data_IF_861387376839
#
_entry.id   IF_861387376839
#
_cell.length_a   1.000
_cell.length_b   1.000
_cell.length_c   1.000
_cell.angle_alpha   90.00
_cell.angle_beta   90.00
_cell.angle_gamma   90.00
#
_symmetry.space_group_name_H-M   'P 1'
#
loop_
_entity.id
_entity.type
_entity.pdbx_description
1 polymer ?
#
# COMPACT_ATOMS: atom_id res chain seq x y z
N UNK A 1 21.91 -22.98 -26.36
CA UNK A 1 21.19 -24.09 -25.55
C UNK A 1 19.83 -23.50 -25.07
N UNK A 2 18.67 -24.43 -25.71
CA UNK A 2 17.40 -23.90 -25.59
C UNK A 2 16.84 -24.29 -24.13
N UNK A 3 17.22 -22.88 -23.55
CA UNK A 3 16.34 -22.64 -22.12
C UNK A 3 15.33 -23.45 -22.11
N UNK A 4 15.00 -24.75 -21.24
CA UNK A 4 13.82 -25.37 -20.85
C UNK A 4 12.97 -24.17 -20.04
N UNK A 5 12.15 -23.70 -20.49
CA UNK A 5 10.93 -22.97 -19.89
C UNK A 5 10.68 -23.68 -18.39
N UNK A 6 11.34 -23.26 -17.09
CA UNK A 6 10.62 -23.80 -15.79
C UNK A 6 9.52 -23.73 -15.55
N UNK A 7 8.46 -23.66 -16.31
CA UNK A 7 6.85 -23.53 -15.51
C UNK A 7 6.96 -24.69 -14.70
N UNK A 8 6.88 -24.46 -13.50
CA UNK A 8 6.83 -25.86 -12.57
C UNK A 8 5.72 -25.85 -11.87
N UNK A 9 4.83 -27.07 -11.99
CA UNK A 9 3.74 -27.49 -11.98
C UNK A 9 4.03 -28.48 -10.54
N UNK A 10 3.03 -28.92 -9.83
CA UNK A 10 3.23 -29.81 -8.42
C UNK A 10 3.69 -31.27 -9.07
N UNK A 11 3.19 -31.78 -10.56
CA UNK A 11 2.93 -32.92 -11.32
C UNK A 11 4.56 -32.89 -11.31
N UNK A 12 5.40 -31.78 -11.37
CA UNK A 12 6.59 -31.60 -12.04
C UNK A 12 7.79 -31.81 -10.98
N UNK A 13 7.30 -31.57 -9.50
CA UNK A 13 8.02 -31.48 -8.54
C UNK A 13 8.15 -33.30 -8.26
N UNK A 14 7.70 -34.07 -8.35
CA UNK A 14 7.56 -35.42 -7.46
C UNK A 14 6.60 -35.58 -6.63
N UNK A 15 6.13 -34.47 -5.69
CA UNK A 15 5.27 -34.41 -5.00
C UNK A 15 4.42 -34.86 -4.63
N UNK A 16 3.64 -35.22 -3.66
CA UNK A 16 2.04 -35.16 -3.64
C UNK A 16 1.82 -33.77 -2.75
N UNK A 17 0.72 -33.23 -3.14
CA UNK A 17 -0.22 -31.80 -2.79
C UNK A 17 -0.13 -31.73 -0.81
N UNK A 18 -0.26 -33.19 -0.66
CA UNK A 18 0.14 -33.05 1.27
C UNK A 18 1.23 -33.02 1.67
N UNK A 19 2.63 -33.38 0.69
CA UNK A 19 4.12 -33.18 0.78
C UNK A 19 4.30 -31.46 0.39
N UNK A 20 3.91 -31.21 -0.10
CA UNK A 20 3.84 -29.81 -0.55
C UNK A 20 3.29 -28.80 0.60
N UNK A 21 2.44 -29.28 1.08
CA UNK A 21 2.03 -28.42 2.77
C UNK A 21 2.19 -28.65 3.59
N UNK A 22 2.84 -29.73 4.11
CA UNK A 22 3.83 -30.03 4.98
C UNK A 22 4.99 -29.79 5.01
N UNK A 23 6.01 -29.11 3.87
CA UNK A 23 7.14 -28.57 3.51
C UNK A 23 6.86 -26.60 3.75
N UNK A 24 5.78 -26.66 3.15
CA UNK A 24 5.45 -25.01 3.45
C UNK A 24 5.15 -25.11 4.91
N UNK A 25 4.56 -25.26 5.92
CA UNK A 25 4.51 -25.47 7.16
C UNK A 25 5.80 -25.79 8.21
N UNK A 26 6.68 -26.71 7.74
CA UNK A 26 8.44 -27.10 8.43
C UNK A 26 9.21 -25.78 7.67
N UNK A 27 8.99 -25.14 6.87
CA UNK A 27 9.61 -24.36 6.60
C UNK A 27 9.87 -23.16 6.29
N UNK A 28 8.33 -22.70 6.12
CA UNK A 28 7.78 -21.14 6.75
C UNK A 28 7.39 -20.58 7.85
N UNK A 29 7.61 -19.64 8.13
CA UNK A 29 7.22 -18.82 9.65
C UNK A 29 5.45 -18.84 9.20
N UNK A 30 4.73 -19.31 10.13
CA UNK A 30 3.53 -19.32 10.40
C UNK A 30 3.00 -17.72 10.50
N UNK A 31 2.97 -16.99 10.19
CA UNK A 31 2.39 -15.34 10.07
C UNK A 31 0.80 -15.46 9.98
N UNK A 32 0.23 -16.24 8.96
CA UNK A 32 -1.20 -15.85 8.56
C UNK A 32 -1.45 -17.49 8.41
N UNK A 33 -3.10 -17.96 8.68
CA UNK A 33 -3.65 -18.86 8.02
C UNK A 33 -3.83 -19.60 6.48
N UNK A 34 -3.42 -20.52 6.04
CA UNK A 34 -3.36 -20.83 4.71
C UNK A 34 -4.59 -21.35 3.83
N UNK A 35 -5.41 -21.03 2.95
CA UNK A 35 -6.65 -21.69 2.49
C UNK A 35 -6.06 -23.16 1.81
N UNK A 36 -6.80 -24.32 2.23
CA UNK A 36 -6.56 -25.61 2.11
C UNK A 36 -6.92 -26.07 0.41
N UNK A 37 -5.94 -24.95 -0.04
CA UNK A 37 -5.41 -25.16 -1.66
C UNK A 37 -4.01 -25.15 -2.19
N UNK A 38 -4.16 -25.68 -3.57
CA UNK A 38 -2.66 -25.26 -3.83
C UNK A 38 -2.76 -24.29 -5.17
N UNK A 39 -2.95 -23.10 -5.18
CA UNK A 39 -3.30 -22.52 -6.62
C UNK A 39 -1.77 -22.32 -7.50
N UNK A 40 -1.42 -23.05 -8.05
CA UNK A 40 -1.37 -23.50 -9.56
C UNK A 40 -1.20 -22.76 -10.24
N UNK A 41 -2.01 -22.11 -10.93
CA UNK A 41 -2.45 -21.27 -12.09
C UNK A 41 -3.56 -20.06 -11.76
N UNK A 42 -3.32 -18.78 -12.72
CA UNK A 42 -3.98 -18.04 -12.47
C UNK A 42 -4.17 -17.06 -14.03
N UNK A 43 -5.70 -17.08 -14.21
CA UNK A 43 -5.66 -16.49 -15.44
C UNK A 43 -7.11 -15.19 -15.25
N UNK A 44 -7.21 -13.86 -15.81
CA UNK A 44 -8.14 -13.06 -15.51
C UNK A 44 -8.21 -13.11 -14.31
N UNK A 45 -9.41 -13.46 -14.17
CA UNK A 45 -10.55 -13.63 -12.75
C UNK A 45 -10.28 -14.75 -12.15
N UNK A 46 -9.55 -15.72 -12.60
CA UNK A 46 -9.28 -16.31 -12.02
C UNK A 46 -8.34 -17.51 -11.02
N UNK A 47 -8.16 -17.82 -10.20
CA UNK A 47 -7.04 -19.02 -9.92
C UNK A 47 -7.21 -20.30 -9.64
N UNK A 48 -6.77 -21.17 -10.51
CA UNK A 48 -6.97 -22.70 -10.71
C UNK A 48 -5.77 -23.20 -9.40
N UNK A 49 -6.38 -24.49 -8.89
CA UNK A 49 -5.65 -25.38 -8.16
C UNK A 49 -4.69 -25.96 -8.78
N UNK A 50 -4.25 -27.40 -8.22
CA UNK A 50 -3.21 -28.63 -8.68
C UNK A 50 -3.98 -29.41 -9.44
N UNK A 51 -5.57 -29.29 -9.17
CA UNK A 51 -6.29 -30.40 -10.04
C UNK A 51 -6.99 -30.01 -11.13
N UNK A 52 -7.13 -28.63 -11.31
CA UNK A 52 -7.37 -27.78 -12.05
C UNK A 52 -8.96 -27.34 -12.10
N UNK A 53 -9.60 -26.98 -10.67
CA UNK A 53 -10.50 -26.25 -10.21
C UNK A 53 -10.43 -25.12 -10.41
N UNK A 54 -11.25 -24.65 -10.65
CA UNK A 54 -11.46 -23.50 -10.87
C UNK A 54 -11.88 -22.31 -10.04
N UNK A 55 -11.66 -21.03 -9.06
CA UNK A 55 -12.06 -20.20 -8.20
C UNK A 55 -12.09 -18.56 -8.60
N UNK A 56 -13.14 -18.38 -8.77
CA UNK A 56 -13.40 -16.73 -8.99
C UNK A 56 -12.53 -15.83 -8.17
N UNK A 57 -11.45 -15.26 -7.98
CA UNK A 57 -11.03 -14.85 -7.41
C UNK A 57 -11.26 -13.22 -7.19
N UNK A 58 -12.29 -13.00 -6.13
CA UNK A 58 -12.75 -11.80 -5.76
C UNK A 58 -11.92 -11.23 -4.26
N UNK A 59 -10.63 -11.80 -4.23
CA UNK A 59 -9.84 -10.98 -3.32
C UNK A 59 -8.35 -9.98 -3.98
N UNK A 60 -8.14 -10.57 -5.53
CA UNK A 60 -6.87 -9.89 -6.52
C UNK A 60 -6.05 -9.64 -5.40
N UNK A 61 -5.49 -10.50 -4.97
CA UNK A 61 -4.19 -10.05 -3.97
C UNK A 61 -4.12 -9.39 -3.53
N UNK A 62 -5.60 -9.19 -2.53
CA UNK A 62 -5.67 -8.21 -1.13
C UNK A 62 -6.05 -7.01 -2.64
N UNK A 63 -6.60 -6.34 -3.15
CA UNK A 63 -6.63 -5.59 -4.46
C UNK A 63 -5.52 -4.59 -5.14
N UNK A 64 -4.55 -5.91 -5.46
CA UNK A 64 -3.21 -5.77 -6.05
C UNK A 64 -3.62 -5.92 -7.46
N UNK A 65 -4.18 -7.10 -8.16
CA UNK A 65 -4.16 -7.71 -9.42
C UNK A 65 -5.72 -6.80 -10.40
N UNK A 66 -5.00 -5.51 -10.49
CA UNK A 66 -6.50 -4.57 -10.98
C UNK A 66 -6.31 -4.75 -12.66
N UNK A 67 -5.69 -5.61 -13.40
CA UNK A 67 -5.14 -5.67 -15.01
C UNK A 67 -5.83 -7.28 -14.76
N UNK A 68 -5.90 -7.72 -13.66
CA UNK A 68 -6.61 -8.92 -13.54
C UNK A 68 -4.63 -10.01 -13.68
N UNK A 69 -5.49 -11.41 -13.45
CA UNK A 69 -4.25 -12.04 -13.71
C UNK A 69 -3.78 -12.50 -14.89
N UNK A 70 -2.40 -12.54 -15.35
CA UNK A 70 -1.78 -12.59 -16.32
C UNK A 70 -1.97 -11.71 -17.25
N UNK A 71 -2.40 -10.57 -17.42
CA UNK A 71 -2.63 -9.44 -18.50
C UNK A 71 -1.49 -9.76 -19.43
N UNK A 72 -1.90 -9.95 -21.06
CA UNK A 72 -0.79 -10.13 -21.98
C UNK A 72 0.35 -8.85 -22.10
N UNK A 73 -0.28 -7.55 -21.95
CA UNK A 73 0.73 -6.60 -22.42
C UNK A 73 1.69 -6.19 -20.99
N UNK A 74 1.35 -6.34 -19.57
CA UNK A 74 2.12 -6.65 -18.43
C UNK A 74 3.20 -7.69 -18.81
N UNK A 75 2.74 -8.88 -19.21
CA UNK A 75 3.71 -9.46 -19.34
C UNK A 75 4.64 -9.08 -20.25
N UNK A 76 4.42 -8.95 -21.76
CA UNK A 76 5.15 -8.94 -22.78
C UNK A 76 5.96 -7.39 -22.38
N UNK A 77 5.50 -6.56 -21.92
CA UNK A 77 6.57 -5.65 -21.32
C UNK A 77 7.56 -5.86 -20.06
N UNK A 78 7.33 -6.91 -19.05
CA UNK A 78 8.19 -7.58 -18.34
C UNK A 78 9.16 -7.78 -18.75
N UNK A 79 9.16 -8.98 -19.91
CA UNK A 79 9.82 -10.25 -20.72
C UNK A 79 10.45 -9.21 -21.43
N UNK A 80 10.41 -7.75 -21.89
CA UNK A 80 11.01 -7.60 -22.78
C UNK A 80 11.83 -6.27 -22.07
N UNK A 81 11.54 -5.79 -21.27
CA UNK A 81 12.81 -5.34 -20.11
C UNK A 81 13.58 -6.13 -19.44
N UNK A 82 13.37 -7.20 -19.13
CA UNK A 82 14.37 -8.30 -18.70
C UNK A 82 15.55 -8.74 -19.91
N UNK A 83 15.14 -8.44 -20.86
CA UNK A 83 16.32 -8.41 -21.91
C UNK A 83 17.37 -7.50 -22.16
N UNK A 84 16.90 -6.81 -21.85
CA UNK A 84 17.50 -4.68 -21.36
C UNK A 84 18.46 -5.47 -20.20
N UNK A 85 17.35 -4.37 -18.79
CA UNK A 85 18.29 -4.45 -17.94
C UNK A 85 17.15 -5.09 -16.63
N UNK A 86 17.91 -6.22 -16.24
CA UNK A 86 17.13 -6.79 -14.82
C UNK A 86 16.90 -6.12 -13.62
N UNK A 87 18.14 -5.13 -13.28
CA UNK A 87 18.26 -4.34 -11.88
C UNK A 87 19.35 -3.87 -12.46
N UNK A 88 19.51 -2.05 -11.64
CA UNK A 88 21.02 -1.29 -11.28
C UNK A 88 20.72 -1.11 -10.34
N UNK A 89 21.64 0.11 -9.64
CA UNK A 89 21.69 0.59 -8.67
C UNK A 89 21.15 2.15 -8.96
N UNK A 90 20.72 3.02 -8.11
CA UNK A 90 19.83 4.46 -8.22
C UNK A 90 20.43 5.32 -8.83
N UNK A 91 21.90 5.43 -9.19
CA UNK A 91 23.07 6.39 -9.40
C UNK A 91 22.59 6.98 -11.23
N UNK A 92 22.75 5.60 -11.68
CA UNK A 92 21.84 5.80 -12.98
C UNK A 92 20.99 6.55 -13.31
N UNK A 93 20.90 7.23 -14.64
CA UNK A 93 19.69 7.58 -14.86
C UNK A 93 18.91 6.18 -15.77
N UNK A 94 17.38 5.55 -15.28
CA UNK A 94 16.67 4.67 -16.21
C UNK A 94 15.50 5.13 -16.60
N UNK A 95 15.38 4.37 -18.28
CA UNK A 95 14.84 4.98 -18.96
C UNK A 95 12.88 4.57 -18.30
N UNK A 96 13.17 3.58 -17.65
CA UNK A 96 11.37 3.29 -17.40
C UNK A 96 11.04 4.08 -15.96
N UNK A 97 11.80 4.09 -15.74
CA UNK A 97 11.87 5.04 -13.71
C UNK A 97 11.30 6.47 -14.23
N UNK A 98 12.30 7.26 -15.17
CA UNK A 98 12.08 8.10 -15.44
C UNK A 98 10.35 8.96 -16.36
N UNK A 99 10.63 8.05 -17.68
CA UNK A 99 9.07 8.13 -18.23
C UNK A 99 7.39 7.38 -17.20
N UNK A 100 8.03 6.65 -16.20
CA UNK A 100 7.11 6.66 -15.31
C UNK A 100 6.62 7.20 -14.30
N UNK A 101 7.76 8.07 -13.49
CA UNK A 101 7.54 9.22 -13.01
C UNK A 101 6.94 10.36 -13.33
N UNK A 102 7.47 10.70 -14.87
CA UNK A 102 6.49 12.07 -15.55
C UNK A 102 5.01 11.41 -15.70
N UNK A 103 5.27 10.12 -16.04
CA UNK A 103 3.40 9.97 -16.45
C UNK A 103 2.65 10.21 -15.15
N UNK A 104 3.10 9.00 -13.96
CA UNK A 104 2.32 9.29 -12.74
C UNK A 104 2.79 11.15 -12.38
N UNK A 105 3.30 11.58 -12.30
CA UNK A 105 3.18 13.12 -11.58
C UNK A 105 2.29 13.64 -12.90
N UNK A 106 2.36 13.55 -14.04
CA UNK A 106 1.24 14.65 -14.93
C UNK A 106 -0.48 13.93 -14.55
N UNK A 107 -0.62 12.55 -14.17
CA UNK A 107 -1.58 11.88 -13.96
C UNK A 107 -2.25 12.22 -12.52
N UNK A 108 -1.64 12.53 -11.65
CA UNK A 108 -2.31 12.69 -10.46
C UNK A 108 -2.07 14.21 -9.72
N UNK A 109 -1.08 14.66 -10.57
CA UNK A 109 -1.33 16.47 -9.77
C UNK A 109 -0.25 16.36 -8.96
N UNK A 110 0.69 15.49 -8.52
CA UNK A 110 1.97 15.85 -7.61
C UNK A 110 2.87 15.89 -8.76
N UNK A 111 3.85 17.06 -7.84
CA UNK A 111 5.47 17.15 -8.75
C UNK A 111 6.52 16.38 -8.36
N UNK A 112 6.90 15.55 -7.84
CA UNK A 112 7.83 14.50 -7.50
C UNK A 112 7.17 13.51 -6.93
N UNK A 113 7.86 12.09 -7.21
CA UNK A 113 7.60 10.80 -6.67
C UNK A 113 9.41 10.11 -6.46
N UNK A 114 8.90 9.59 -5.14
CA UNK A 114 10.02 8.36 -4.81
C UNK A 114 9.74 6.88 -5.20
N UNK A 115 10.57 6.15 -5.29
CA UNK A 115 10.44 4.97 -6.06
C UNK A 115 10.75 4.05 -4.50
N UNK A 116 9.39 3.10 -4.01
CA UNK A 116 9.80 2.21 -2.77
C UNK A 116 9.38 0.54 -3.37
N UNK A 117 9.70 -0.32 -2.85
CA UNK A 117 9.10 -1.52 -2.42
C UNK A 117 7.94 -2.17 -2.52
N UNK A 118 7.53 -1.41 -1.57
CA UNK A 118 6.39 -2.29 -0.67
C UNK A 118 5.19 -0.83 -0.40
N UNK A 119 3.79 -0.68 -0.41
CA UNK A 119 3.03 0.03 0.58
C UNK A 119 3.59 0.57 1.73
N UNK A 120 4.11 -0.44 2.55
CA UNK A 120 4.90 -0.29 4.20
C UNK A 120 6.14 0.90 3.99
N UNK A 121 6.47 0.50 2.89
CA UNK A 121 7.73 1.40 2.47
C UNK A 121 7.55 2.78 2.24
N UNK A 122 6.43 2.43 1.45
CA UNK A 122 5.93 4.14 0.83
C UNK A 122 5.05 5.01 1.64
N UNK A 123 4.83 4.31 3.13
CA UNK A 123 4.19 5.04 4.12
C UNK A 123 4.90 5.37 4.79
N UNK A 124 6.25 4.59 5.40
CA UNK A 124 7.22 4.86 6.04
C UNK A 124 8.27 6.55 5.79
N UNK A 125 8.36 6.09 4.27
CA UNK A 125 9.30 7.55 3.35
C UNK A 125 7.73 8.88 3.99
N UNK A 126 6.33 8.55 3.48
CA UNK A 126 5.85 9.72 3.90
C UNK A 126 5.94 10.26 5.21
N UNK A 127 5.86 9.20 5.84
CA UNK A 127 5.63 9.65 7.66
C UNK A 127 7.51 10.36 7.69
N UNK A 128 8.29 9.49 7.50
CA UNK A 128 9.83 10.08 7.59
C UNK A 128 9.73 11.56 6.65
N UNK A 129 9.13 11.66 5.45
CA UNK A 129 9.06 13.26 4.87
C UNK A 129 8.58 14.54 5.37
N UNK A 130 6.77 13.60 6.10
CA UNK A 130 6.15 14.80 6.91
C UNK A 130 7.10 14.66 8.10
N UNK A 131 7.68 14.28 8.67
CA UNK A 131 8.76 14.85 9.96
C UNK A 131 9.71 15.12 9.71
N UNK A 132 10.32 15.17 8.91
CA UNK A 132 11.59 15.97 8.48
C UNK A 132 11.44 17.04 8.09
N UNK A 133 9.95 17.36 7.17
CA UNK A 133 9.35 18.60 7.28
C UNK A 133 8.91 19.87 7.98
N UNK A 134 8.54 18.72 8.97
CA UNK A 134 8.08 19.81 10.16
C UNK A 134 9.50 20.08 11.11
N UNK A 135 10.25 19.63 11.30
CA UNK A 135 11.18 19.87 12.17
C UNK A 135 12.50 20.71 11.31
N UNK A 136 11.92 20.89 9.87
CA UNK A 136 13.46 21.98 9.33
C UNK A 136 12.46 23.42 9.11
N UNK A 137 10.99 23.09 9.61
CA UNK A 137 10.22 24.89 9.00
C UNK A 137 9.78 24.98 10.84
N UNK A 138 9.86 23.46 11.88
CA UNK A 138 8.73 24.30 12.78
C UNK A 138 9.83 24.04 14.25
N UNK A 139 11.01 23.27 14.37
CA UNK A 139 12.20 22.73 15.11
C UNK A 139 11.73 21.62 15.45
N UNK A 140 12.89 20.65 16.25
CA UNK A 140 12.43 19.11 16.46
C UNK A 140 11.71 18.64 17.46
N UNK A 141 10.88 19.16 18.05
CA UNK A 141 9.64 18.56 18.84
C UNK A 141 8.37 18.71 17.54
N UNK A 142 8.49 19.00 16.40
CA UNK A 142 7.24 19.17 15.24
C UNK A 142 7.13 17.71 14.79
N UNK A 143 7.16 16.56 15.14
CA UNK A 143 7.09 15.40 14.44
C UNK A 143 5.48 14.33 14.91
N UNK A 144 4.62 15.18 15.31
CA UNK A 144 3.20 14.18 15.75
C UNK A 144 2.66 14.09 14.37
N UNK A 145 2.01 13.03 14.48
CA UNK A 145 1.04 12.66 13.08
C UNK A 145 -0.45 12.38 13.80
N UNK A 146 -1.85 13.06 13.52
CA UNK A 146 -2.82 12.36 13.76
C UNK A 146 -3.17 11.16 12.66
N UNK A 147 -3.63 10.19 13.15
CA UNK A 147 -4.10 8.89 12.09
C UNK A 147 -5.86 8.46 12.38
N UNK A 148 -5.77 7.45 11.97
CA UNK A 148 -7.46 7.03 12.22
C UNK A 148 -7.55 5.87 12.48
N UNK A 149 -8.84 5.76 14.00
CA UNK A 149 -8.43 4.46 14.37
C UNK A 149 -9.00 3.15 13.25
N UNK A 150 -8.42 1.92 13.58
CA UNK A 150 -9.07 1.20 12.59
C UNK A 150 -8.62 1.64 10.88
N UNK A 151 -7.40 2.07 10.79
CA UNK A 151 -6.23 2.38 9.43
C UNK A 151 -5.70 1.36 9.64
N UNK A 152 -4.92 1.37 8.72
CA UNK A 152 -4.04 0.28 8.20
C UNK A 152 -3.02 0.65 7.20
N UNK A 153 -1.69 1.02 8.06
CA UNK A 153 -0.99 1.57 6.72
C UNK A 153 1.09 0.82 6.85
N UNK A 154 0.52 -0.48 7.08
CA UNK A 154 1.44 -1.22 7.05
C UNK A 154 2.29 -2.00 8.27
N UNK A 155 3.07 -2.70 8.35
CA UNK A 155 3.77 -3.92 8.87
C UNK A 155 5.40 -3.59 9.62
N UNK A 156 5.88 -2.29 9.59
CA UNK A 156 7.07 -2.16 9.73
C UNK A 156 6.86 -0.85 10.87
N UNK A 157 7.63 -0.84 11.95
CA UNK A 157 7.67 -0.01 12.79
C UNK A 157 6.80 1.53 13.01
N UNK A 158 7.05 2.15 11.90
CA UNK A 158 6.41 3.74 11.50
C UNK A 158 5.17 3.51 10.96
N UNK A 159 5.01 3.00 10.25
CA UNK A 159 3.66 2.29 9.21
C UNK A 159 2.99 1.48 10.11
N UNK A 160 3.13 0.87 11.10
CA UNK A 160 2.60 -0.15 12.24
C UNK A 160 2.40 0.86 13.31
N UNK A 161 3.30 1.73 13.62
CA UNK A 161 2.83 2.77 14.46
C UNK A 161 1.44 3.82 14.51
N UNK A 162 1.72 4.57 12.65
CA UNK A 162 0.20 4.74 12.53
C UNK A 162 -0.83 3.97 12.57
N UNK A 163 -0.68 2.96 12.25
CA UNK A 163 -2.26 1.76 12.08
C UNK A 163 -2.93 1.81 13.83
N UNK A 164 -3.64 2.45 13.55
CA UNK A 164 -4.57 2.52 14.53
C UNK A 164 -5.56 1.63 15.35
N UNK A 165 -5.10 0.65 15.49
CA UNK A 165 -5.19 -0.36 16.08
C UNK A 165 -4.44 -1.45 17.30
N UNK A 166 -4.55 -0.62 17.88
CA UNK A 166 -3.66 -0.65 19.58
C UNK A 166 -3.29 -1.95 20.12
N UNK A 167 -4.53 -2.42 20.19
CA UNK A 167 -5.70 -3.44 21.02
C UNK A 167 -5.42 -4.84 19.92
N UNK A 168 -5.08 -4.70 18.78
CA UNK A 168 -5.31 -5.76 17.93
C UNK A 168 -4.31 -6.40 18.13
N UNK A 169 -4.38 -7.79 17.62
CA UNK A 169 -3.13 -8.97 17.06
C UNK A 169 -1.72 -8.50 16.51
N UNK A 170 -2.13 -7.52 15.29
CA UNK A 170 -0.76 -6.74 14.88
C UNK A 170 0.14 -5.95 15.24
N UNK A 171 -0.52 -5.02 16.46
CA UNK A 171 0.40 -4.31 16.93
C UNK A 171 0.86 -5.06 18.40
N UNK A 172 0.22 -6.36 18.87
CA UNK A 172 0.72 -6.98 20.21
C UNK A 172 1.70 -7.64 20.38
N UNK A 173 2.83 -7.37 21.08
CA UNK A 173 3.97 -7.87 21.44
C UNK A 173 4.70 -6.96 20.49
N UNK A 174 4.60 -6.20 19.74
CA UNK A 174 5.39 -5.39 19.36
C UNK A 174 6.21 -4.42 19.76
N UNK A 175 5.50 -3.63 21.15
CA UNK A 175 5.54 -2.49 21.82
C UNK A 175 7.05 -2.63 22.73
N UNK A 176 7.90 -1.01 22.52
CA UNK A 176 7.06 -0.08 22.28
C UNK A 176 6.71 0.22 21.09
N UNK A 177 5.75 1.25 20.61
CA UNK A 177 6.00 1.76 19.24
C UNK A 177 6.47 2.91 19.06
N UNK A 178 6.74 3.26 17.65
CA UNK A 178 7.43 4.64 17.39
C UNK A 178 6.69 6.05 18.09
N UNK A 179 6.91 6.69 19.27
CA UNK A 179 6.17 7.79 19.66
C UNK A 179 6.09 8.72 18.40
N UNK A 180 4.41 10.05 18.80
CA UNK A 180 4.20 11.20 18.23
C UNK A 180 3.23 10.39 17.36
N UNK A 181 2.57 9.23 17.24
CA UNK A 181 1.16 9.37 16.88
C UNK A 181 0.12 9.48 17.87
N UNK A 182 -0.82 9.95 17.48
CA UNK A 182 -2.37 9.75 18.28
C UNK A 182 -3.69 9.46 16.52
N UNK A 183 -4.32 9.22 17.80
CA UNK A 183 -5.82 8.13 16.71
C UNK A 183 -6.57 8.87 17.34
N UNK A 184 -7.48 9.00 15.91
CA UNK A 184 -8.96 9.91 15.75
C UNK A 184 -10.14 8.55 15.69
N UNK A 185 -11.05 9.41 15.80
CA UNK A 185 -12.40 8.52 15.29
C UNK A 185 -12.31 8.79 13.86
N UNK A 186 -12.34 7.95 13.00
CA UNK A 186 -13.15 7.85 11.77
C UNK A 186 -14.14 8.61 11.08
N UNK A 187 -14.57 9.02 10.04
CA UNK A 187 -15.15 10.31 9.69
C UNK A 187 -15.70 11.12 11.38
N UNK A 188 -15.04 11.60 12.04
CA UNK A 188 -15.04 12.54 13.22
C UNK A 188 -14.11 13.36 12.94
N UNK A 189 -14.34 14.56 12.31
CA UNK A 189 -13.70 15.88 12.06
C UNK A 189 -13.03 16.63 13.61
N UNK A 190 -14.41 16.55 14.33
CA UNK A 190 -13.96 17.12 15.76
C UNK A 190 -13.13 15.95 16.63
N UNK A 191 -13.05 14.65 16.51
CA UNK A 191 -12.56 14.30 16.99
C UNK A 191 -10.75 14.27 16.36
N UNK A 192 -10.50 14.52 14.81
CA UNK A 192 -8.94 14.58 14.65
C UNK A 192 -8.68 15.80 15.06
N UNK A 193 -9.95 17.05 15.41
CA UNK A 193 -9.07 18.40 15.79
C UNK A 193 -8.93 18.24 17.06
N UNK A 194 -9.62 17.78 17.73
CA UNK A 194 -9.05 17.10 19.56
C UNK A 194 -7.48 16.68 19.54
N UNK A 195 -7.73 15.98 18.80
CA UNK A 195 -6.34 14.85 18.62
C UNK A 195 -5.00 15.69 18.61
N UNK A 196 -5.10 16.93 17.50
CA UNK A 196 -3.82 17.99 17.27
C UNK A 196 -3.33 18.92 18.55
N UNK A 197 -1.64 18.72 18.56
CA UNK A 197 -1.33 19.25 19.71
C UNK A 197 -0.34 20.58 18.95
N UNK A 198 0.22 21.49 19.13
CA UNK A 198 1.83 22.25 19.06
C UNK A 198 2.45 21.81 18.22
N UNK A 199 2.88 20.15 18.65
CA UNK A 199 4.17 19.50 17.89
C UNK A 199 3.25 18.90 16.67
N UNK A 200 2.39 19.08 16.26
CA UNK A 200 1.19 18.45 15.09
C UNK A 200 1.64 18.36 14.05
N UNK A 201 2.35 18.41 12.78
CA UNK A 201 2.91 18.31 11.53
C UNK A 201 1.79 17.80 10.39
N UNK A 202 0.87 16.77 10.58
CA UNK A 202 0.62 15.80 9.98
C UNK A 202 -0.91 15.65 10.30
N UNK A 203 -1.93 14.89 9.61
CA UNK A 203 -2.92 14.15 9.45
C UNK A 203 -2.91 13.33 8.47
N UNK A 204 -2.74 12.11 8.65
CA UNK A 204 -2.78 10.54 7.88
C UNK A 204 -3.62 9.51 7.96
N UNK A 205 -4.46 9.39 6.46
CA UNK A 205 -5.80 8.91 6.25
C UNK A 205 -5.88 8.23 5.23
N UNK A 206 -6.30 6.83 5.33
CA UNK A 206 -7.24 6.33 3.73
C UNK A 206 -8.37 7.16 3.14
N UNK A 207 -8.93 7.20 2.53
CA UNK A 207 -10.04 7.46 2.27
C UNK A 207 -10.97 6.44 2.17
N UNK A 208 -10.51 5.23 1.99
CA UNK A 208 -11.76 4.02 2.43
C UNK A 208 -10.59 2.75 2.91
N UNK A 209 -11.06 3.07 4.51
CA UNK A 209 -10.47 2.27 5.63
C UNK A 209 -10.43 0.63 4.85
N UNK A 210 -9.92 0.21 3.87
CA UNK A 210 -10.07 -1.27 3.60
C UNK A 210 -10.02 -2.32 4.53
N UNK A 211 -8.54 -2.43 5.46
CA UNK A 211 -8.67 -3.26 6.14
C UNK A 211 -9.71 -3.42 7.98
N UNK A 212 -9.83 -1.84 7.53
CA UNK A 212 -10.72 -1.99 9.23
C UNK A 212 -12.17 -2.21 8.07
N UNK A 213 -12.73 -2.31 7.50
CA UNK A 213 -14.02 -3.43 6.79
C UNK A 213 -14.46 -2.62 6.01
N UNK A 214 -13.83 -2.10 5.00
CA UNK A 214 -14.52 -1.30 3.65
C UNK A 214 -15.19 -0.04 4.29
N UNK A 215 -15.11 1.01 4.97
CA UNK A 215 -15.61 2.15 5.63
C UNK A 215 -15.39 3.36 4.51
N UNK A 216 -15.92 3.89 3.76
CA UNK A 216 -15.51 5.10 3.18
C UNK A 216 -15.39 6.60 4.06
N UNK A 217 -14.73 7.30 3.97
CA UNK A 217 -14.76 8.47 4.34
C UNK A 217 -16.26 9.35 3.53
N UNK A 218 -16.30 10.17 4.88
CA UNK A 218 -17.62 11.30 3.78
C UNK A 218 -17.11 12.56 3.32
N UNK A 219 -17.58 13.49 2.54
CA UNK A 219 -17.17 14.17 1.71
C UNK A 219 -17.06 15.31 2.54
N UNK A 220 -17.48 15.67 3.29
CA UNK A 220 -17.80 16.60 4.10
C UNK A 220 -16.53 16.90 5.36
N UNK A 221 -16.46 15.22 5.90
CA UNK A 221 -15.17 14.86 6.53
C UNK A 221 -13.67 15.41 6.18
N UNK A 222 -13.56 14.44 4.31
CA UNK A 222 -12.17 14.95 3.47
C UNK A 222 -12.29 16.37 3.76
N UNK A 223 -13.17 16.98 3.43
CA UNK A 223 -13.06 18.31 2.78
C UNK A 223 -12.85 19.32 3.96
N UNK A 224 -13.36 19.30 4.97
CA UNK A 224 -13.31 19.69 6.75
C UNK A 224 -11.54 19.33 6.83
N UNK A 225 -10.95 18.19 6.49
CA UNK A 225 -9.48 17.81 6.97
C UNK A 225 -8.73 18.74 6.43
N UNK A 226 -9.37 18.94 4.86
CA UNK A 226 -7.90 19.63 4.11
C UNK A 226 -7.94 20.92 4.45
N UNK A 227 -9.26 21.69 4.37
CA UNK A 227 -9.75 22.85 4.93
C UNK A 227 -8.55 23.29 6.46
N UNK A 228 -9.08 22.44 7.44
CA UNK A 228 -8.22 22.17 9.16
C UNK A 228 -6.73 22.44 8.63
N UNK A 229 -5.89 21.61 7.87
CA UNK A 229 -5.11 21.26 7.62
C UNK A 229 -4.36 22.89 6.84
N UNK A 230 -4.89 23.13 5.98
CA UNK A 230 -4.41 24.09 5.10
C UNK A 230 -4.41 25.48 6.28
N UNK A 231 -5.27 26.07 6.98
CA UNK A 231 -5.93 26.34 8.36
C UNK A 231 -4.20 26.81 9.00
N UNK A 232 -4.56 25.78 9.62
CA UNK A 232 -3.14 25.45 11.07
C UNK A 232 -1.90 25.16 10.59
N UNK A 233 -1.87 25.03 8.96
CA UNK A 233 -0.27 24.98 8.11
C UNK A 233 0.42 23.64 8.50
N UNK A 234 -0.29 22.40 8.27
CA UNK A 234 -0.43 21.17 8.38
C UNK A 234 -0.45 20.13 7.41
N UNK A 235 0.39 19.06 7.12
CA UNK A 235 0.26 18.30 5.78
C UNK A 235 -0.94 17.62 6.22
N UNK A 236 -1.96 17.47 4.92
CA UNK A 236 -2.40 16.20 4.62
C UNK A 236 -1.90 15.05 4.10
N UNK A 237 -1.89 14.17 4.71
CA UNK A 237 -0.85 12.35 4.07
C UNK A 237 -2.07 11.52 3.51
N UNK A 238 -2.35 11.18 2.41
CA UNK A 238 -3.51 10.27 1.89
C UNK A 238 -2.46 8.77 1.57
N UNK A 239 -2.94 7.72 1.97
CA UNK A 239 -2.47 6.49 1.74
C UNK A 239 -3.67 5.88 0.29
N UNK A 240 -3.29 5.77 -0.21
CA UNK A 240 -3.35 5.69 -1.76
C UNK A 240 -3.24 4.32 -1.77
N UNK A 241 -2.68 3.15 -1.16
CA UNK A 241 -1.98 2.13 -1.30
C UNK A 241 -3.13 1.00 -1.80
N UNK A 242 -4.08 1.29 -1.16
CA UNK A 242 -5.46 0.30 -1.55
C UNK A 242 -6.38 0.91 -2.18
N UNK A 243 -6.72 2.05 -2.47
CA UNK A 243 -8.17 3.09 -2.84
C UNK A 243 -6.95 3.85 -4.29
N UNK A 244 -5.81 4.01 -4.79
CA UNK A 244 -5.55 4.36 -6.19
C UNK A 244 -5.78 3.23 -6.68
N UNK A 245 -5.40 3.94 -8.34
CA UNK A 245 -5.59 3.15 -9.89
C UNK A 245 -6.83 2.49 -9.81
N UNK A 246 -7.80 3.89 -9.87
CA UNK A 246 -8.85 3.51 -9.89
C UNK A 246 -9.70 2.74 -9.24
N UNK A 247 -9.30 2.00 -8.14
CA UNK A 247 -10.16 1.49 -7.12
C UNK A 247 -11.70 1.54 -6.84
N UNK A 248 -11.47 3.27 -6.86
CA UNK A 248 -12.63 3.61 -6.66
C UNK A 248 -13.55 4.29 -7.36
N UNK A 249 -13.18 4.24 -8.53
CA UNK A 249 -13.81 5.12 -9.72
C UNK A 249 -12.60 6.05 -10.34
N UNK A 250 -12.15 7.35 -9.53
CA UNK A 250 -10.88 7.90 -9.89
C UNK A 250 -9.91 7.54 -9.67
N UNK A 251 -8.41 8.05 -10.82
CA UNK A 251 -7.82 7.55 -10.65
C UNK A 251 -7.19 7.16 -9.07
N UNK A 252 -6.82 8.36 -8.63
CA UNK A 252 -6.81 8.33 -7.19
C UNK A 252 -8.28 9.23 -5.93
N UNK A 253 -8.03 8.33 -5.08
CA UNK A 253 -9.47 8.67 -4.38
C UNK A 253 -9.78 9.53 -4.18
N UNK A 254 -8.73 10.59 -3.49
CA UNK A 254 -8.93 11.66 -2.72
C UNK A 254 -9.64 12.51 -4.21
N UNK A 255 -8.93 12.50 -5.66
CA UNK A 255 -10.10 13.14 -6.50
C UNK A 255 -11.69 13.32 -6.39
N UNK A 256 -12.02 12.44 -5.88
CA UNK A 256 -13.63 11.89 -5.76
C UNK A 256 -13.85 13.06 -4.75
N UNK A 257 -13.36 13.64 -3.98
CA UNK A 257 -13.40 14.53 -3.02
C UNK A 257 -13.46 15.55 -3.46
N UNK A 258 -12.58 16.14 -4.26
CA UNK A 258 -12.24 17.35 -4.91
C UNK A 258 -10.82 17.68 -4.09
N UNK A 259 -9.99 17.43 -3.82
CA UNK A 259 -9.32 17.12 -2.60
C UNK A 259 -7.82 17.99 -3.18
N UNK A 260 -6.72 17.97 -2.81
CA UNK A 260 -5.41 17.47 -3.34
C UNK A 260 -4.48 17.51 -1.89
N UNK A 261 -3.74 16.25 -1.41
CA UNK A 261 -3.13 16.03 -0.20
C UNK A 261 -1.65 16.60 -0.81
N UNK A 262 -0.66 16.90 0.21
CA UNK A 262 0.57 17.44 0.13
C UNK A 262 1.63 16.17 -0.03
N UNK A 263 1.12 14.99 0.33
CA UNK A 263 1.70 13.31 0.33
C UNK A 263 1.00 12.62 0.08
N UNK A 264 1.35 11.71 -1.06
CA UNK A 264 0.09 10.72 -1.23
C UNK A 264 1.28 9.17 -1.38
N UNK A 265 0.70 8.01 -0.86
CA UNK A 265 1.28 6.62 -0.87
C UNK A 265 0.55 5.79 -2.15
N UNK A 266 1.31 5.12 -2.83
CA UNK A 266 0.85 4.46 -3.90
C UNK A 266 1.86 3.10 -4.09
N UNK A 267 0.45 1.70 -3.88
CA UNK A 267 1.36 0.60 -4.28
C UNK A 267 0.50 -0.65 -4.94
N UNK A 268 0.04 -1.58 -4.76
CA UNK A 268 -1.02 -2.72 -4.93
C UNK A 268 -0.99 -2.17 -6.72
N UNK A 269 -2.28 -2.00 -7.49
CA UNK A 269 -2.65 -1.77 -8.35
C UNK A 269 -1.87 -1.12 -9.51
N UNK A 270 -0.93 -0.30 -8.69
CA UNK A 270 0.30 0.55 -9.40
C UNK A 270 0.99 -0.61 -10.11
N UNK A 271 1.29 -1.61 -9.70
CA UNK A 271 1.97 -2.76 -10.62
C UNK A 271 1.36 -3.69 -11.58
N UNK A 272 -0.38 -3.47 -11.84
CA UNK A 272 -0.68 -4.04 -12.16
C UNK A 272 -1.62 -5.29 -11.49
#
# INVERSE_FOLDING_TARGET
MKVRSFIMRLKDTGLTAQELKDMVNKYMVETYERYDFIAERAEGMYLYDEEGNAYLDFYGGVAVNSCGNRNPKVIAAIKDQLDDIMHTFNYPYTIPQALLAKKICDTIGMDKIFYQNSGTEANECMIKMARKYGVEKYGPEHYHIVTAINGFHGRTYGALSATGQPDNACQLGFKPMLPGFSYAEYNNLEDFKSKVTDNTIAIMIEPVQGEGGVHPATQEFMKGLREFCDENDMLLLIDEVQTGWCRTGAVMSYMNYGIKPDIVSMAKGLGG
#
